data_IF_840260484739
#
_entry.id   IF_840260484739
#
_cell.length_a   1.000
_cell.length_b   1.000
_cell.length_c   1.000
_cell.angle_alpha   90.00
_cell.angle_beta   90.00
_cell.angle_gamma   90.00
#
_symmetry.space_group_name_H-M   'P 1'
#
loop_
_entity.id
_entity.type
_entity.pdbx_description
1 polymer ?
#
# COMPACT_ATOMS: atom_id res chain seq x y z
N UNK A 1 -0.16 44.01 -34.43
CA UNK A 1 1.15 43.42 -34.46
C UNK A 1 1.46 42.49 -33.26
N UNK A 2 1.17 41.32 -32.86
CA UNK A 2 1.80 41.11 -32.05
C UNK A 2 3.07 40.49 -31.55
N UNK A 3 3.66 40.90 -30.53
CA UNK A 3 4.93 40.14 -30.91
C UNK A 3 4.95 38.74 -29.91
N UNK A 4 5.54 37.57 -30.67
CA UNK A 4 5.39 36.07 -30.42
C UNK A 4 6.07 36.04 -29.20
N UNK A 5 5.44 35.20 -28.24
CA UNK A 5 5.88 34.73 -27.07
C UNK A 5 7.72 33.71 -26.93
N UNK A 6 8.41 34.44 -26.29
CA UNK A 6 9.55 33.75 -25.91
C UNK A 6 9.54 32.29 -26.46
N UNK A 7 10.97 31.77 -26.41
CA UNK A 7 11.00 30.05 -26.32
C UNK A 7 10.79 29.92 -24.91
N UNK A 8 10.43 28.90 -24.21
CA UNK A 8 10.43 28.11 -23.15
C UNK A 8 12.36 27.40 -23.04
N UNK A 9 13.01 28.32 -22.36
CA UNK A 9 14.34 27.55 -21.96
C UNK A 9 13.96 26.26 -21.58
N UNK A 10 14.95 25.62 -21.94
CA UNK A 10 15.35 24.00 -21.63
C UNK A 10 16.29 24.18 -20.45
N UNK A 11 16.46 23.20 -19.43
CA UNK A 11 17.07 22.92 -18.41
C UNK A 11 18.32 22.96 -18.89
N UNK A 12 19.18 23.95 -18.36
CA UNK A 12 20.73 23.74 -18.64
C UNK A 12 21.81 22.55 -18.11
N UNK A 13 22.07 21.88 -18.94
CA UNK A 13 23.06 21.09 -18.34
C UNK A 13 24.54 21.48 -18.34
N UNK A 14 24.54 21.60 -16.69
CA UNK A 14 25.97 22.42 -16.52
C UNK A 14 26.16 23.14 -15.09
N UNK A 15 25.26 23.09 -14.07
CA UNK A 15 25.47 23.45 -12.88
C UNK A 15 26.07 22.11 -11.94
N UNK A 16 27.00 22.55 -10.94
CA UNK A 16 27.98 21.83 -9.97
C UNK A 16 27.15 20.37 -9.16
N UNK A 17 27.68 19.80 -9.26
CA UNK A 17 26.69 18.60 -8.33
C UNK A 17 25.60 19.16 -7.41
N UNK A 18 24.53 19.24 -7.24
CA UNK A 18 23.67 20.31 -6.33
C UNK A 18 24.28 19.47 -4.76
N UNK A 19 24.31 20.48 -3.88
CA UNK A 19 24.08 19.55 -2.62
C UNK A 19 22.80 19.24 -2.29
N UNK A 20 22.87 18.42 -1.37
CA UNK A 20 21.36 17.56 -0.64
C UNK A 20 20.61 18.74 -0.23
N UNK A 21 21.10 19.93 -0.09
CA UNK A 21 20.08 21.12 0.51
C UNK A 21 19.82 22.02 -0.68
N UNK A 22 20.62 22.13 -1.63
CA UNK A 22 19.83 22.71 -3.09
C UNK A 22 18.90 21.86 -3.35
N UNK A 23 18.66 20.75 -3.79
CA UNK A 23 18.12 19.95 -4.06
C UNK A 23 17.04 19.93 -2.90
N UNK A 24 16.95 19.38 -1.71
CA UNK A 24 16.05 20.05 -0.90
C UNK A 24 15.11 21.13 -0.81
N UNK A 25 16.00 22.33 -1.17
CA UNK A 25 15.36 23.87 -1.66
C UNK A 25 14.81 23.70 -2.82
N UNK A 26 15.00 23.38 -3.54
CA UNK A 26 14.29 23.00 -5.53
C UNK A 26 12.65 22.05 -4.92
N UNK A 27 13.09 21.15 -3.99
CA UNK A 27 11.57 20.54 -3.75
C UNK A 27 10.45 21.13 -3.22
N UNK A 28 11.16 22.40 -1.88
CA UNK A 28 10.49 23.06 -1.26
C UNK A 28 9.75 23.98 -2.18
N UNK A 29 10.58 24.58 -3.10
CA UNK A 29 9.70 25.71 -4.05
C UNK A 29 8.81 24.71 -4.82
N UNK A 30 8.95 23.40 -5.40
CA UNK A 30 7.99 22.69 -6.78
C UNK A 30 7.06 22.40 -5.81
N UNK A 31 6.78 21.85 -4.53
CA UNK A 31 6.07 22.00 -3.86
C UNK A 31 4.77 23.00 -3.15
N UNK A 32 5.82 24.39 -3.03
CA UNK A 32 5.08 25.55 -3.13
C UNK A 32 4.24 26.19 -4.54
N UNK A 33 5.02 25.71 -5.59
CA UNK A 33 4.25 25.65 -6.73
C UNK A 33 3.47 24.67 -7.22
N UNK A 34 3.16 23.96 -6.63
CA UNK A 34 1.98 22.44 -6.25
C UNK A 34 2.55 21.74 -7.69
N UNK A 35 3.96 21.55 -7.53
CA UNK A 35 4.67 20.50 -9.00
C UNK A 35 4.82 19.36 -8.05
N UNK A 36 4.08 18.89 -7.37
CA UNK A 36 4.57 17.40 -6.98
C UNK A 36 5.47 16.30 -7.41
N UNK A 37 5.15 16.31 -8.83
CA UNK A 37 6.31 15.36 -9.39
C UNK A 37 7.34 15.85 -9.51
N UNK A 38 7.92 16.74 -9.75
CA UNK A 38 9.28 17.39 -9.73
C UNK A 38 9.81 17.82 -8.27
N UNK A 39 8.54 17.54 -7.20
CA UNK A 39 9.30 17.80 -6.03
C UNK A 39 9.63 16.23 -5.23
N UNK A 40 8.91 15.73 -5.79
CA UNK A 40 9.41 14.37 -5.45
C UNK A 40 10.71 13.65 -6.04
N UNK A 41 10.91 14.10 -7.24
CA UNK A 41 12.56 13.78 -8.28
C UNK A 41 12.95 14.38 -7.39
N UNK A 42 13.40 16.17 -7.05
CA UNK A 42 14.24 16.65 -6.40
C UNK A 42 14.48 16.23 -4.64
N UNK A 43 13.18 15.98 -3.72
CA UNK A 43 13.63 15.12 -3.22
C UNK A 43 14.61 13.87 -2.50
N UNK A 44 13.97 12.84 -3.99
CA UNK A 44 14.69 11.69 -4.16
C UNK A 44 16.30 12.32 -4.46
N UNK A 45 16.43 12.87 -5.34
CA UNK A 45 18.02 13.12 -5.55
C UNK A 45 18.73 13.85 -4.46
N UNK A 46 18.01 14.39 -3.65
CA UNK A 46 18.69 15.11 -2.21
C UNK A 46 18.89 13.54 -1.17
N UNK A 47 17.91 12.84 -1.33
CA UNK A 47 18.07 11.02 -0.59
C UNK A 47 18.88 11.06 -0.91
N UNK A 48 19.53 10.88 -2.05
CA UNK A 48 20.70 9.85 -2.81
C UNK A 48 22.41 10.65 -2.64
N UNK A 49 22.35 11.36 -2.23
CA UNK A 49 23.39 12.28 -1.55
C UNK A 49 24.15 11.63 -0.58
N UNK A 50 25.93 11.50 -1.01
CA UNK A 50 25.95 10.82 0.26
C UNK A 50 26.71 11.36 1.63
N UNK A 51 26.57 12.73 1.88
CA UNK A 51 26.38 13.43 2.76
C UNK A 51 25.49 14.22 3.52
N UNK A 52 24.59 13.46 3.37
CA UNK A 52 23.01 13.59 4.24
C UNK A 52 23.17 13.03 5.38
N UNK A 53 22.89 13.77 6.93
CA UNK A 53 22.75 13.44 7.89
C UNK A 53 21.19 12.65 7.91
N UNK A 54 20.96 11.70 8.93
CA UNK A 54 19.96 10.73 8.97
C UNK A 54 18.94 11.99 9.34
N UNK A 55 18.88 13.06 10.42
CA UNK A 55 18.00 13.41 10.53
C UNK A 55 17.39 14.81 9.34
N UNK A 56 18.04 15.35 8.65
CA UNK A 56 17.65 15.82 7.28
C UNK A 56 17.32 14.85 6.40
N UNK A 57 17.73 13.73 6.20
CA UNK A 57 16.97 12.35 5.46
C UNK A 57 15.61 12.18 5.86
N UNK A 58 15.65 11.99 7.24
CA UNK A 58 14.44 11.85 7.43
C UNK A 58 13.62 12.75 7.27
N UNK A 59 13.81 14.13 7.50
CA UNK A 59 13.17 15.00 7.10
C UNK A 59 12.84 15.07 5.74
N UNK A 60 13.41 14.55 4.70
CA UNK A 60 13.73 14.96 3.02
C UNK A 60 12.18 13.83 3.02
N UNK A 61 12.53 12.84 3.27
CA UNK A 61 11.68 11.80 2.66
C UNK A 61 9.93 12.04 3.64
N UNK A 62 10.10 12.45 4.83
CA UNK A 62 9.22 13.00 5.07
C UNK A 62 8.33 14.12 4.08
N UNK A 63 8.98 15.16 3.50
CA UNK A 63 8.78 15.63 3.15
C UNK A 63 7.86 14.69 1.66
N UNK A 64 8.53 14.19 0.85
CA UNK A 64 8.49 13.33 -0.23
C UNK A 64 7.21 12.96 -0.30
N UNK A 65 6.76 12.13 1.05
CA UNK A 65 5.77 11.22 1.65
C UNK A 65 4.29 12.04 1.38
N UNK A 66 4.57 13.34 1.46
CA UNK A 66 4.06 14.79 1.61
C UNK A 66 3.08 14.67 0.14
N UNK A 67 4.37 14.96 -0.15
CA UNK A 67 4.08 15.02 -2.65
C UNK A 67 3.41 13.80 -2.74
N UNK A 68 3.83 12.45 -2.02
CA UNK A 68 3.10 11.56 -2.66
C UNK A 68 1.74 11.18 -2.43
N UNK A 69 1.32 12.38 -1.01
CA UNK A 69 -0.04 12.19 -0.98
C UNK A 69 -0.78 12.71 -1.70
N UNK A 70 -0.34 14.21 -1.91
CA UNK A 70 -1.30 15.16 -2.88
C UNK A 70 -1.32 14.38 -4.23
N UNK A 71 -0.29 13.25 -5.24
CA UNK A 71 -0.27 12.58 -5.97
C UNK A 71 -1.14 11.43 -5.79
N UNK A 72 -1.96 11.10 -4.72
CA UNK A 72 -2.84 9.85 -4.72
C UNK A 72 -1.80 8.78 -4.49
N UNK A 73 -0.11 8.86 -4.47
CA UNK A 73 0.25 7.47 -4.70
C UNK A 73 0.56 6.87 -3.24
N UNK A 74 -0.41 6.94 -2.08
CA UNK A 74 -0.57 6.18 -1.02
C UNK A 74 0.34 4.97 -1.03
N UNK A 75 0.34 3.84 -1.51
CA UNK A 75 1.30 2.99 -1.24
C UNK A 75 2.96 3.52 -1.03
N UNK A 76 3.18 4.52 -2.08
CA UNK A 76 4.64 4.96 -1.69
C UNK A 76 4.70 5.45 -0.52
N UNK A 77 3.66 6.55 -0.30
CA UNK A 77 3.84 7.63 0.96
C UNK A 77 4.22 6.78 2.39
N UNK A 78 3.05 5.27 2.19
CA UNK A 78 2.91 4.43 3.29
C UNK A 78 4.93 3.80 3.52
N UNK A 79 5.29 3.95 2.55
CA UNK A 79 6.99 2.95 2.23
C UNK A 79 7.76 4.42 2.62
N UNK A 80 7.56 5.21 2.95
CA UNK A 80 8.47 6.58 2.71
C UNK A 80 8.55 6.94 4.56
N UNK A 81 6.87 7.04 5.10
CA UNK A 81 6.26 7.29 6.16
C UNK A 81 7.27 5.95 7.35
N UNK A 82 7.80 4.59 6.38
CA UNK A 82 8.13 3.69 7.45
C UNK A 82 9.22 3.77 7.40
N UNK A 83 10.08 4.46 6.30
CA UNK A 83 11.67 4.75 6.76
C UNK A 83 12.24 5.22 7.73
N UNK A 84 10.73 6.73 7.84
CA UNK A 84 11.61 7.44 8.77
C UNK A 84 10.97 6.92 10.37
N UNK A 85 10.22 6.72 10.27
CA UNK A 85 9.67 5.95 11.90
C UNK A 85 10.24 4.86 12.23
N UNK A 86 11.34 4.14 11.48
CA UNK A 86 12.41 2.80 11.45
C UNK A 86 13.53 3.95 11.92
N UNK A 87 13.67 4.93 12.20
CA UNK A 87 14.73 5.94 12.70
C UNK A 87 14.36 6.42 13.86
N UNK A 88 13.40 7.41 13.20
CA UNK A 88 12.38 8.34 14.47
C UNK A 88 11.07 8.15 14.62
N UNK A 89 10.68 6.82 15.51
CA UNK A 89 9.71 5.96 16.06
C UNK A 89 8.72 7.41 16.12
N UNK A 90 9.09 8.61 16.92
CA UNK A 90 8.07 9.41 17.84
C UNK A 90 7.83 10.49 16.56
N UNK A 91 8.18 10.45 15.50
CA UNK A 91 8.03 11.44 14.19
C UNK A 91 6.69 11.74 13.68
N UNK A 92 5.82 12.60 14.59
CA UNK A 92 4.81 13.03 14.26
C UNK A 92 4.32 13.57 13.22
N UNK A 93 5.20 14.12 12.05
CA UNK A 93 5.09 14.11 11.10
C UNK A 93 5.20 12.98 10.12
N UNK A 94 5.85 12.09 10.05
CA UNK A 94 5.94 10.55 9.58
C UNK A 94 4.58 9.67 10.02
N UNK A 95 3.90 10.03 11.24
CA UNK A 95 2.66 9.01 11.79
C UNK A 95 1.54 9.71 10.96
N UNK A 96 1.33 11.13 11.14
CA UNK A 96 0.24 11.61 10.54
C UNK A 96 0.42 11.32 9.29
N UNK A 97 1.37 11.32 8.03
CA UNK A 97 1.60 11.20 6.66
C UNK A 97 1.10 9.34 6.33
N UNK A 98 1.59 8.79 7.34
CA UNK A 98 1.18 7.39 6.76
C UNK A 98 -0.17 7.04 7.44
N UNK A 99 -0.54 7.31 8.37
CA UNK A 99 -2.07 7.54 8.72
C UNK A 99 -3.31 7.74 7.54
N UNK A 100 -2.78 9.62 7.66
CA UNK A 100 -3.78 9.61 5.84
C UNK A 100 -3.48 8.69 4.95
N UNK A 101 -2.31 8.24 4.69
CA UNK A 101 -1.93 7.06 3.27
C UNK A 101 -3.04 5.94 3.37
N UNK A 102 -2.94 5.06 5.05
CA UNK A 102 -3.53 4.06 5.01
C UNK A 102 -5.28 4.47 5.13
N UNK A 103 -5.98 5.18 5.93
CA UNK A 103 -6.91 6.00 5.34
C UNK A 103 -7.30 6.02 4.23
N UNK A 104 -6.34 6.49 3.20
CA UNK A 104 -6.78 6.69 1.73
C UNK A 104 -7.27 5.19 1.06
N UNK A 105 -6.09 4.18 1.50
CA UNK A 105 -5.65 2.60 0.92
C UNK A 105 -7.03 1.99 1.80
N UNK A 106 -7.96 2.42 2.58
CA UNK A 106 -8.94 1.89 3.41
C UNK A 106 -8.12 0.80 4.76
N UNK A 107 -6.99 1.19 4.49
CA UNK A 107 -6.26 0.23 6.34
C UNK A 107 -6.93 1.07 7.39
N UNK A 108 -8.03 1.15 7.75
CA UNK A 108 -8.96 2.21 9.00
C UNK A 108 -8.02 1.58 10.17
N UNK A 109 -8.07 0.43 10.39
CA UNK A 109 -7.20 -0.27 11.57
C UNK A 109 -5.81 0.50 12.19
N UNK A 110 -4.82 0.51 11.20
CA UNK A 110 -3.60 0.65 11.20
C UNK A 110 -3.75 2.27 11.41
N UNK A 111 -3.97 3.08 9.88
CA UNK A 111 -4.37 4.88 10.50
C UNK A 111 -5.05 5.15 11.71
N UNK A 112 -5.80 4.30 12.08
CA UNK A 112 -6.70 4.75 13.66
C UNK A 112 -5.56 4.45 14.81
N UNK A 113 -4.37 3.39 14.66
CA UNK A 113 -3.11 3.13 15.30
C UNK A 113 -2.65 4.47 15.23
N UNK A 114 -2.38 4.85 14.06
CA UNK A 114 -1.29 6.22 13.97
C UNK A 114 -1.65 7.42 14.54
N UNK A 115 -2.99 7.89 14.03
CA UNK A 115 -3.51 8.79 14.47
C UNK A 115 -3.71 9.02 16.06
N UNK A 116 -4.12 7.50 16.73
CA UNK A 116 -4.28 7.78 18.41
C UNK A 116 -2.69 8.02 18.90
N UNK A 117 -1.49 7.98 18.83
CA UNK A 117 -0.44 7.92 18.37
C UNK A 117 0.16 9.32 18.70
N UNK A 118 0.03 9.92 17.25
CA UNK A 118 0.05 11.54 17.07
C UNK A 118 -1.01 12.08 17.90
N UNK A 119 -1.58 11.61 18.20
CA UNK A 119 -3.11 12.98 19.61
C UNK A 119 -1.93 12.61 20.87
N UNK A 120 -1.29 11.26 21.12
CA UNK A 120 -0.78 11.01 22.58
C UNK A 120 0.69 12.07 22.77
N UNK A 121 1.36 11.79 21.15
CA UNK A 121 2.63 13.01 21.04
C UNK A 121 2.43 14.07 21.22
N UNK A 122 0.93 14.46 20.65
CA UNK A 122 1.39 16.04 20.09
C UNK A 122 -0.48 16.06 20.19
N UNK A 123 -0.94 16.21 21.17
CA UNK A 123 -2.64 16.74 21.69
C UNK A 123 -3.36 17.86 20.72
N UNK A 124 -2.35 18.97 20.42
CA UNK A 124 -2.52 20.27 19.63
C UNK A 124 -3.11 19.74 17.92
N UNK A 125 -2.48 18.54 17.74
CA UNK A 125 -2.71 18.37 16.01
C UNK A 125 -3.86 18.37 16.09
N UNK A 126 -4.73 19.49 15.79
CA UNK A 126 -6.52 18.90 15.67
C UNK A 126 -6.99 18.15 14.58
N UNK A 127 -5.95 17.93 13.48
CA UNK A 127 -6.12 17.39 12.22
C UNK A 127 -6.11 15.47 12.68
N UNK A 128 -5.47 15.28 13.61
CA UNK A 128 -5.31 13.35 13.72
C UNK A 128 -6.85 13.47 14.73
N UNK A 129 -7.48 14.62 15.24
CA UNK A 129 -8.49 14.13 15.84
C UNK A 129 -9.93 13.96 15.00
N UNK A 130 -9.99 15.11 13.67
CA UNK A 130 -10.59 14.74 12.91
C UNK A 130 -10.60 13.35 11.86
N UNK A 131 -9.60 13.30 12.09
CA UNK A 131 -8.98 11.67 11.59
C UNK A 131 -9.74 10.77 11.95
N UNK A 132 -9.50 10.47 13.36
CA UNK A 132 -9.84 9.46 14.56
C UNK A 132 -11.40 9.44 14.57
N UNK A 133 -12.34 10.54 14.29
CA UNK A 133 -13.40 10.58 14.49
C UNK A 133 -14.24 10.05 13.19
N UNK A 134 -13.55 10.35 12.15
CA UNK A 134 -13.76 10.42 11.08
C UNK A 134 -13.40 8.39 10.44
N UNK A 135 -13.05 8.05 11.25
CA UNK A 135 -12.41 6.58 11.32
C UNK A 135 -13.33 5.78 11.73
N UNK A 136 -13.18 6.35 13.30
CA UNK A 136 -14.28 5.76 14.36
C UNK A 136 -16.02 5.97 13.53
N UNK A 137 -15.95 6.81 12.98
CA UNK A 137 -17.32 7.30 12.46
C UNK A 137 -17.72 6.11 11.53
N UNK A 138 -16.60 6.01 10.54
CA UNK A 138 -16.79 4.89 9.31
C UNK A 138 -16.74 3.38 10.14
N UNK A 139 -16.02 3.00 10.63
CA UNK A 139 -15.69 1.93 11.37
C UNK A 139 -16.95 1.70 12.47
N UNK A 140 -18.04 2.67 12.82
CA UNK A 140 -19.39 2.67 13.65
C UNK A 140 -20.17 2.51 12.88
N UNK A 141 -19.78 3.10 11.61
CA UNK A 141 -20.69 2.68 9.88
C UNK A 141 -20.71 1.59 10.21
N UNK A 142 -19.82 0.83 10.05
CA UNK A 142 -19.64 -0.68 10.13
C UNK A 142 -19.64 -1.96 11.16
N UNK A 143 -19.77 -0.72 12.72
CA UNK A 143 -19.48 -1.74 13.91
C UNK A 143 -20.95 -0.59 14.58
N UNK A 144 -21.59 0.05 14.30
CA UNK A 144 -23.48 0.34 14.52
C UNK A 144 -23.77 -0.46 14.77
N UNK A 145 -23.85 -1.93 14.47
CA UNK A 145 -23.86 -3.28 15.15
C UNK A 145 -24.01 -3.47 16.40
N UNK A 146 -23.40 -3.06 16.81
CA UNK A 146 -22.78 -3.08 18.45
C UNK A 146 -24.03 -1.90 19.18
N UNK A 147 -23.60 -0.72 19.14
CA UNK A 147 -24.22 0.34 19.33
C UNK A 147 -25.57 0.97 18.89
N UNK A 148 -25.80 0.78 17.91
CA UNK A 148 -27.47 0.94 17.62
C UNK A 148 -28.21 -0.31 18.58
N UNK A 149 -27.62 -1.47 19.48
CA UNK A 149 -28.30 -1.86 19.78
C UNK A 149 -28.65 -1.15 21.25
N UNK A 150 -28.56 -0.12 21.52
CA UNK A 150 -29.07 0.44 22.73
C UNK A 150 -29.65 1.85 22.70
N UNK A 151 -30.54 2.06 21.22
CA UNK A 151 -31.33 3.09 21.19
C UNK A 151 -33.11 3.25 21.18
N UNK A 152 -33.62 1.47 21.49
CA UNK A 152 -34.86 1.47 21.10
C UNK A 152 -35.15 0.28 21.78
N UNK A 153 -36.81 0.23 21.91
CA UNK A 153 -37.53 -0.45 22.55
C UNK A 153 -37.20 -1.99 22.15
N UNK A 154 -36.60 -2.54 23.28
CA UNK A 154 -36.14 -4.01 22.53
C UNK A 154 -36.70 -5.24 23.71
N UNK A 155 -37.16 -6.08 22.70
CA UNK A 155 -37.14 -7.56 23.33
C UNK A 155 -35.98 -7.54 23.88
N UNK A 156 -35.75 -8.69 25.16
CA UNK A 156 -34.56 -9.10 25.87
C UNK A 156 -33.90 -10.03 24.62
N UNK A 157 -32.41 -9.58 23.59
CA UNK A 157 -32.05 -10.42 22.57
C UNK A 157 -31.88 -11.91 24.25
N UNK A 158 -31.94 -13.34 23.26
CA UNK A 158 -32.02 -14.38 23.87
C UNK A 158 -30.23 -14.74 23.63
N UNK A 159 -29.76 -15.80 24.74
CA UNK A 159 -29.01 -16.37 24.76
C UNK A 159 -28.27 -17.18 23.37
N UNK A 160 -29.46 -17.90 22.98
CA UNK A 160 -28.93 -18.18 21.75
C UNK A 160 -28.68 -17.01 20.25
N UNK A 161 -29.51 -16.43 20.40
CA UNK A 161 -29.44 -15.03 19.49
C UNK A 161 -28.21 -14.63 19.81
N UNK A 162 -27.58 -14.13 20.85
CA UNK A 162 -26.46 -13.44 20.89
C UNK A 162 -25.19 -14.59 20.80
N UNK A 163 -25.54 -15.65 20.70
CA UNK A 163 -24.35 -16.98 20.49
C UNK A 163 -24.33 -17.11 18.46
N UNK A 164 -25.44 -16.33 18.34
CA UNK A 164 -25.13 -17.19 16.70
C UNK A 164 -24.91 -15.54 15.99
N UNK A 165 -24.93 -14.62 16.76
CA UNK A 165 -24.07 -13.44 16.07
C UNK A 165 -22.57 -13.42 16.61
N UNK A 166 -22.29 -14.12 18.04
CA UNK A 166 -20.71 -14.35 17.79
C UNK A 166 -19.92 -14.70 16.71
N UNK A 167 -20.43 -16.14 16.53
CA UNK A 167 -20.24 -17.17 15.68
C UNK A 167 -20.23 -16.68 14.47
N UNK A 168 -21.06 -15.90 13.92
CA UNK A 168 -20.83 -15.25 12.56
C UNK A 168 -20.03 -13.93 12.57
N UNK A 169 -20.20 -13.25 13.74
CA UNK A 169 -18.93 -11.92 13.66
C UNK A 169 -17.34 -12.75 14.05
N UNK A 170 -17.39 -13.84 14.17
CA UNK A 170 -15.94 -14.86 14.23
C UNK A 170 -15.65 -15.59 12.87
N UNK A 171 -17.13 -16.09 11.92
CA UNK A 171 -16.68 -16.19 10.48
C UNK A 171 -16.53 -15.05 9.54
N UNK A 172 -17.21 -14.10 10.10
CA UNK A 172 -16.88 -12.75 8.58
C UNK A 172 -15.09 -12.44 9.05
N UNK A 173 -14.64 -12.20 10.38
CA UNK A 173 -13.47 -12.23 10.68
C UNK A 173 -12.41 -13.16 10.21
N UNK A 174 -12.76 -14.33 10.05
CA UNK A 174 -11.94 -15.70 9.58
C UNK A 174 -11.60 -15.40 7.74
N UNK A 175 -13.02 -15.42 7.57
CA UNK A 175 -12.89 -15.01 6.03
C UNK A 175 -12.07 -14.09 5.38
N UNK A 176 -12.17 -12.88 6.18
CA UNK A 176 -11.42 -11.62 5.87
C UNK A 176 -9.99 -11.80 6.19
N UNK A 177 -9.40 -12.85 6.99
CA UNK A 177 -7.63 -13.04 6.97
C UNK A 177 -7.52 -14.13 6.04
N UNK A 178 -8.44 -15.39 5.79
CA UNK A 178 -8.01 -16.16 4.57
C UNK A 178 -8.26 -15.00 3.06
N UNK A 179 -8.66 -13.97 3.29
CA UNK A 179 -8.98 -13.21 1.85
C UNK A 179 -7.59 -12.28 1.72
N UNK A 180 -7.37 -12.17 3.10
CA UNK A 180 -5.92 -11.43 2.85
C UNK A 180 -4.70 -12.31 2.33
N UNK A 181 -4.49 -13.18 3.09
CA UNK A 181 -3.30 -14.40 2.80
C UNK A 181 -3.76 -14.67 1.30
N UNK A 182 -4.77 -15.00 0.77
CA UNK A 182 -4.83 -15.25 -0.53
C UNK A 182 -4.52 -13.92 -1.64
N UNK A 183 -4.69 -13.13 -0.95
CA UNK A 183 -4.03 -11.89 -1.71
C UNK A 183 -2.82 -11.43 -1.75
N UNK A 184 -2.41 -11.58 -1.11
CA UNK A 184 -0.88 -11.54 -0.40
C UNK A 184 0.05 -12.37 -1.60
N UNK A 185 -0.66 -14.30 -1.09
CA UNK A 185 0.02 -15.25 -1.95
C UNK A 185 -0.16 -14.98 -3.62
N UNK A 186 -1.35 -14.48 -4.18
CA UNK A 186 -1.91 -13.70 -5.35
C UNK A 186 -0.21 -12.70 -6.16
N UNK A 187 -0.49 -11.68 -5.04
CA UNK A 187 0.86 -10.75 -5.57
C UNK A 187 2.37 -11.62 -5.49
N UNK A 188 2.43 -12.21 -4.34
CA UNK A 188 4.11 -12.78 -4.49
C UNK A 188 3.88 -13.93 -5.96
N UNK A 189 3.10 -14.57 -6.41
CA UNK A 189 2.63 -15.24 -7.53
C UNK A 189 3.22 -14.30 -8.70
N UNK A 190 2.40 -13.28 -8.86
CA UNK A 190 2.50 -12.55 -9.94
C UNK A 190 4.14 -11.94 -10.20
N UNK A 191 4.19 -11.46 -9.06
CA UNK A 191 5.85 -11.02 -8.95
C UNK A 191 6.76 -12.06 -9.47
N UNK A 192 6.20 -13.18 -9.36
CA UNK A 192 6.96 -14.42 -9.52
C UNK A 192 7.08 -14.26 -10.61
N UNK A 193 5.62 -14.49 -11.51
CA UNK A 193 5.65 -14.73 -12.67
C UNK A 193 6.24 -13.32 -13.81
N UNK A 194 6.31 -12.67 -13.28
CA UNK A 194 7.10 -11.10 -14.27
C UNK A 194 8.34 -11.50 -14.28
N UNK A 195 9.13 -11.99 -12.98
CA UNK A 195 10.59 -11.40 -13.29
C UNK A 195 10.66 -13.17 -14.38
N UNK A 196 10.01 -14.04 -14.38
CA UNK A 196 10.25 -15.08 -15.20
C UNK A 196 9.83 -14.64 -16.89
N UNK A 197 9.36 -13.64 -17.25
CA UNK A 197 8.77 -13.52 -18.27
C UNK A 197 9.89 -12.28 -18.71
N UNK A 198 10.29 -11.42 -17.93
CA UNK A 198 11.17 -10.74 -18.06
C UNK A 198 12.55 -11.72 -18.49
N UNK A 199 12.84 -12.27 -17.36
CA UNK A 199 13.94 -13.25 -17.81
C UNK A 199 13.61 -13.97 -19.14
N UNK A 200 12.35 -14.70 -19.51
CA UNK A 200 12.72 -15.10 -20.70
C UNK A 200 12.37 -14.49 -22.27
N UNK A 201 12.18 -13.27 -21.80
CA UNK A 201 12.68 -11.80 -22.66
C UNK A 201 13.77 -11.62 -23.27
N UNK A 202 14.84 -11.77 -22.00
CA UNK A 202 15.91 -11.47 -22.03
C UNK A 202 16.58 -12.54 -22.57
N UNK A 203 16.55 -14.06 -22.30
CA UNK A 203 16.63 -14.88 -23.20
C UNK A 203 16.60 -14.81 -24.91
N UNK A 204 15.31 -14.60 -25.13
CA UNK A 204 14.80 -14.55 -26.45
C UNK A 204 16.11 -13.44 -27.58
N UNK A 205 16.68 -12.43 -26.93
CA UNK A 205 17.31 -11.79 -27.41
C UNK A 205 19.04 -12.16 -27.67
N UNK A 206 19.21 -13.29 -26.92
CA UNK A 206 20.57 -14.10 -26.96
C UNK A 206 20.81 -14.56 -28.34
N UNK A 207 22.28 -14.84 -29.03
CA UNK A 207 22.82 -15.33 -30.05
C UNK A 207 22.33 -16.49 -30.11
N UNK A 208 22.04 -17.37 -31.17
CA UNK A 208 21.87 -18.60 -31.43
C UNK A 208 23.50 -19.41 -31.25
N UNK A 209 23.68 -20.38 -30.34
CA UNK A 209 25.55 -20.93 -30.37
C UNK A 209 25.82 -20.11 -29.28
N UNK A 210 25.31 -19.49 -28.40
CA UNK A 210 25.36 -18.80 -26.83
C UNK A 210 25.77 -20.06 -25.83
N UNK A 211 26.79 -20.48 -25.31
CA UNK A 211 26.48 -21.60 -23.96
C UNK A 211 25.56 -20.89 -22.63
N UNK A 212 24.83 -21.68 -22.79
CA UNK A 212 23.96 -21.48 -21.74
C UNK A 212 24.48 -22.45 -20.54
N UNK A 213 24.30 -21.69 -19.11
CA UNK A 213 24.21 -22.75 -17.56
C UNK A 213 23.03 -22.84 -17.08
N UNK A 214 22.21 -23.40 -16.43
CA UNK A 214 20.90 -23.14 -15.55
C UNK A 214 21.78 -24.06 -14.25
N UNK A 215 21.34 -23.28 -13.27
CA UNK A 215 21.57 -23.37 -11.84
C UNK A 215 20.67 -24.52 -11.27
N UNK A 216 21.60 -25.46 -10.58
CA UNK A 216 21.08 -27.07 -10.06
C UNK A 216 21.67 -26.92 -8.75
N UNK A 217 20.60 -26.76 -8.02
CA UNK A 217 21.05 -26.24 -6.43
C UNK A 217 22.51 -25.52 -6.12
N UNK A 218 23.86 -25.79 -5.54
CA UNK A 218 24.67 -25.23 -5.99
C UNK A 218 26.03 -25.57 -6.91
N UNK A 219 25.05 -25.87 -8.03
CA UNK A 219 26.14 -26.19 -9.72
C UNK A 219 25.60 -25.76 -10.60
N UNK A 220 26.39 -25.55 -11.63
CA UNK A 220 25.85 -24.70 -12.71
C UNK A 220 25.87 -25.65 -13.71
N UNK A 221 25.20 -26.29 -14.48
CA UNK A 221 25.13 -27.19 -15.81
C UNK A 221 25.05 -26.55 -16.63
N UNK A 222 25.92 -26.96 -18.17
CA UNK A 222 25.54 -26.59 -19.49
C UNK A 222 24.29 -26.74 -20.22
N UNK A 223 23.29 -26.07 -20.25
CA UNK A 223 21.75 -26.46 -21.26
C UNK A 223 22.20 -25.93 -22.40
N UNK A 224 21.58 -26.38 -23.01
CA UNK A 224 20.94 -25.40 -24.35
C UNK A 224 20.33 -24.43 -24.54
N UNK A 225 20.64 -23.34 -25.01
CA UNK A 225 19.49 -22.26 -24.84
C UNK A 225 18.20 -23.06 -25.37
N UNK A 226 17.63 -23.89 -26.17
CA UNK A 226 16.26 -23.94 -26.56
C UNK A 226 15.66 -24.28 -25.29
N UNK A 227 16.49 -25.29 -24.52
CA UNK A 227 15.93 -26.60 -23.37
C UNK A 227 15.91 -25.50 -22.27
N UNK A 228 16.79 -24.50 -22.05
CA UNK A 228 16.66 -23.00 -20.88
C UNK A 228 15.19 -22.49 -21.23
N UNK A 229 15.13 -22.18 -22.76
CA UNK A 229 13.70 -21.65 -22.81
C UNK A 229 12.34 -22.22 -22.74
N UNK A 230 12.22 -23.39 -23.27
CA UNK A 230 11.01 -24.43 -22.70
C UNK A 230 11.22 -24.13 -20.98
N UNK A 231 11.67 -24.80 -20.24
CA UNK A 231 12.19 -25.01 -18.71
C UNK A 231 11.86 -23.58 -17.95
N UNK A 232 12.01 -22.37 -18.63
CA UNK A 232 11.18 -21.13 -18.50
C UNK A 232 10.02 -20.94 -18.99
N UNK A 233 9.34 -21.36 -20.01
CA UNK A 233 8.23 -21.09 -20.75
C UNK A 233 6.97 -22.13 -19.32
N UNK A 234 7.62 -23.36 -18.90
CA UNK A 234 7.42 -24.39 -18.06
C UNK A 234 6.69 -23.86 -16.73
N UNK A 235 8.28 -22.83 -16.20
CA UNK A 235 7.76 -22.34 -14.78
C UNK A 235 6.95 -21.21 -15.03
N UNK A 236 6.77 -20.42 -15.91
CA UNK A 236 5.66 -19.30 -16.31
C UNK A 236 4.38 -20.17 -16.43
N UNK A 237 3.31 -21.21 -16.90
CA UNK A 237 2.82 -21.79 -17.11
C UNK A 237 2.22 -22.01 -15.66
N UNK A 238 3.48 -22.58 -14.63
CA UNK A 238 3.25 -23.31 -13.53
C UNK A 238 2.52 -22.13 -13.02
N UNK A 239 3.08 -20.71 -12.59
CA UNK A 239 3.37 -19.96 -11.91
C UNK A 239 1.08 -19.24 -12.48
N UNK A 240 0.99 -19.17 -13.95
CA UNK A 240 0.15 -19.12 -14.32
C UNK A 240 -1.55 -19.97 -13.65
N UNK A 241 -1.14 -21.09 -14.08
CA UNK A 241 -1.86 -21.73 -12.90
C UNK A 241 -2.10 -22.04 -11.75
N UNK A 242 -0.98 -21.26 -11.20
CA UNK A 242 -1.62 -20.84 -9.45
C UNK A 242 -1.97 -19.63 -9.59
N UNK A 243 -1.88 -18.66 -10.26
CA UNK A 243 -2.33 -17.08 -10.44
C UNK A 243 -3.79 -17.41 -10.98
N UNK A 244 -4.39 -18.65 -10.92
CA UNK A 244 -5.82 -18.91 -11.24
C UNK A 244 -6.43 -19.35 -10.36
N UNK A 245 -5.79 -20.26 -9.36
CA UNK A 245 -6.28 -20.86 -8.45
C UNK A 245 -6.28 -19.84 -7.10
N UNK A 246 -5.52 -19.25 -7.15
CA UNK A 246 -5.53 -17.99 -6.33
C UNK A 246 -6.69 -17.30 -6.27
N UNK A 247 -6.84 -16.71 -7.93
CA UNK A 247 -8.31 -16.17 -8.47
C UNK A 247 -9.59 -16.19 -8.02
N UNK A 248 -9.36 -17.60 -8.49
CA UNK A 248 -10.85 -18.45 -7.66
C UNK A 248 -10.99 -18.63 -6.45
N UNK A 249 -10.10 -18.80 -5.81
CA UNK A 249 -10.09 -18.61 -4.40
C UNK A 249 -10.26 -17.80 -3.63
N UNK A 250 -9.75 -16.36 -4.03
CA UNK A 250 -10.41 -15.35 -3.92
C UNK A 250 -11.66 -15.01 -4.37
N UNK A 251 -12.27 -15.28 -5.47
CA UNK A 251 -13.76 -15.18 -5.62
C UNK A 251 -14.59 -15.99 -4.75
N UNK A 252 -14.13 -16.89 -4.46
CA UNK A 252 -14.69 -18.06 -3.49
C UNK A 252 -15.18 -16.97 -2.26
N UNK A 253 -13.94 -16.36 -1.43
CA UNK A 253 -14.01 -16.21 -0.39
C UNK A 253 -14.59 -14.59 -0.11
N UNK A 254 -14.42 -14.15 -1.19
CA UNK A 254 -15.64 -12.69 -1.53
C UNK A 254 -17.11 -12.76 -1.97
N UNK A 255 -17.64 -14.15 -2.38
CA UNK A 255 -18.54 -14.74 -2.41
C UNK A 255 -19.59 -15.37 -0.62
N UNK A 256 -18.29 -15.74 -0.05
CA UNK A 256 -18.70 -16.23 1.16
C UNK A 256 -18.51 -14.87 2.50
N UNK A 257 -18.09 -13.60 2.10
CA UNK A 257 -18.02 -12.73 2.72
C UNK A 257 -19.04 -12.16 2.72
N UNK A 258 -20.02 -11.70 1.81
CA UNK A 258 -20.85 -11.12 1.18
C UNK A 258 -22.14 -12.07 1.72
N UNK A 259 -21.86 -13.29 1.84
CA UNK A 259 -23.30 -13.87 2.13
C UNK A 259 -23.22 -13.58 3.88
N UNK A 260 -21.68 -13.77 4.61
CA UNK A 260 -22.10 -13.77 5.79
C UNK A 260 -22.17 -12.57 6.14
N UNK A 261 -22.10 -11.46 5.76
CA UNK A 261 -22.66 -10.20 5.95
C UNK A 261 -23.95 -9.92 5.79
N UNK A 262 -24.64 -10.36 4.60
CA UNK A 262 -25.57 -10.31 4.39
C UNK A 262 -26.53 -10.95 5.45
N UNK A 263 -26.38 -12.19 6.10
CA UNK A 263 -26.74 -12.80 6.73
C UNK A 263 -27.12 -12.38 8.03
N UNK A 264 -25.95 -11.62 8.66
CA UNK A 264 -25.68 -10.83 9.57
C UNK A 264 -26.79 -9.64 9.82
N UNK A 265 -26.55 -9.01 8.46
CA UNK A 265 -27.15 -7.72 8.29
C UNK A 265 -29.30 -8.43 8.71
N UNK A 266 -29.72 -9.48 7.86
CA UNK A 266 -30.73 -10.17 8.48
C UNK A 266 -31.36 -10.33 9.83
N UNK A 267 -29.98 -11.26 10.45
CA UNK A 267 -30.64 -11.39 11.50
C UNK A 267 -30.47 -10.34 12.71
N UNK A 268 -30.10 -9.17 12.44
CA UNK A 268 -30.01 -7.70 13.58
C UNK A 268 -31.39 -7.40 13.41
N UNK A 269 -31.69 -7.33 11.81
CA UNK A 269 -33.23 -6.67 11.37
C UNK A 269 -33.97 -7.46 11.60
N UNK A 270 -34.30 -8.73 12.05
CA UNK A 270 -35.14 -9.42 12.80
C UNK A 270 -35.00 -9.09 14.13
N UNK A 271 -33.72 -8.90 15.03
CA UNK A 271 -34.01 -8.53 16.64
C UNK A 271 -34.36 -7.02 16.49
N UNK A 272 -34.43 -6.59 15.35
CA UNK A 272 -34.99 -4.97 15.86
C UNK A 272 -36.21 -4.99 15.56
N UNK A 273 -36.79 -6.04 14.52
CA UNK A 273 -38.57 -5.95 14.19
C UNK A 273 -39.26 -7.04 15.22
N UNK A 274 -38.82 -7.53 16.24
CA UNK A 274 -39.35 -8.18 17.09
C UNK A 274 -39.71 -7.58 18.42
#
# INVERSE_FOLDING_TARGET
>A
MSAPPAPAAEPAEGAAPASWEAFKTAGNDFYKASKFESAVDSYTQAVECADIGEADKATIICNRAQCRLMLKDYEKAVEDANLVLAVQADNVKALFRRASALEALGKKEDALADFREVRRLQPAVTAAAAGIRRIESELKGGAGFVEAAKGGPRRKITKEEMMQLQELEERVRSVAQQLQVAKDRKQGAASGKRRLELTAEEMSRIPEGTKTYEAVGKMFVMTPLDEVKAHLADKVSAQEKRLKNFEASIEYLEKASKEADSNWMEMVNTIRKA
#
